data_IF_091178694674
#
_entry.id   IF_091178694674
#
_cell.length_a   1.000
_cell.length_b   1.000
_cell.length_c   1.000
_cell.angle_alpha   90.00
_cell.angle_beta   90.00
_cell.angle_gamma   90.00
#
_symmetry.space_group_name_H-M   'P 1'
#
loop_
_entity.id
_entity.type
_entity.pdbx_description
1 polymer ?
#
# COMPACT_ATOMS: atom_id res chain seq x y z
N UNK A 1 10.00 10.29 20.71
CA UNK A 1 8.34 10.04 20.64
C UNK A 1 8.15 9.53 19.50
N UNK A 2 6.76 8.59 19.78
CA UNK A 2 6.29 8.12 18.77
C UNK A 2 5.49 8.72 18.70
N UNK A 3 4.88 8.24 17.04
CA UNK A 3 3.16 8.97 16.77
C UNK A 3 2.46 8.15 16.91
N UNK A 4 0.84 8.33 17.06
CA UNK A 4 -0.38 7.90 17.01
C UNK A 4 -1.66 8.78 16.62
N UNK A 5 -2.13 8.20 15.23
CA UNK A 5 -3.59 8.67 14.89
C UNK A 5 -4.75 8.31 14.95
N UNK A 6 -5.69 9.42 15.33
CA UNK A 6 -6.76 9.07 15.61
C UNK A 6 -7.52 9.61 14.41
N UNK A 7 -9.09 9.14 13.67
CA UNK A 7 -8.84 7.67 13.00
C UNK A 7 -7.35 7.10 12.86
N UNK A 8 -7.42 5.90 13.37
CA UNK A 8 -5.89 5.31 12.54
C UNK A 8 -5.97 4.93 11.13
N UNK A 9 -4.30 5.08 10.91
CA UNK A 9 -4.46 5.44 9.26
C UNK A 9 -5.11 3.58 8.35
N UNK A 10 -5.87 3.73 7.66
CA UNK A 10 -6.65 3.00 6.78
C UNK A 10 -5.67 1.77 6.04
N UNK A 11 -6.09 0.62 6.64
CA UNK A 11 -5.48 -0.87 5.98
C UNK A 11 -6.30 -1.71 5.14
N UNK A 12 -5.73 -2.47 4.47
CA UNK A 12 -6.24 -3.40 3.56
C UNK A 12 -6.96 -4.66 4.65
N UNK A 13 -6.96 -4.27 6.17
CA UNK A 13 -7.40 -5.09 7.02
C UNK A 13 -8.31 -5.26 7.57
N UNK A 14 -9.11 -3.35 7.33
CA UNK A 14 -10.08 -2.69 7.78
C UNK A 14 -11.76 -3.55 7.35
N UNK A 15 -12.47 -3.44 8.36
CA UNK A 15 -13.78 -3.88 8.14
C UNK A 15 -14.34 -4.05 6.72
N UNK A 16 -15.02 -4.88 5.77
CA UNK A 16 -15.27 -4.29 4.97
C UNK A 16 -14.32 -3.95 3.58
N UNK A 17 -12.98 -4.11 3.96
CA UNK A 17 -12.21 -3.60 2.71
C UNK A 17 -12.25 -4.10 1.59
N UNK A 18 -12.11 -5.42 1.88
CA UNK A 18 -12.15 -6.23 0.82
C UNK A 18 -13.16 -6.50 0.06
N UNK A 19 -14.42 -6.54 0.63
CA UNK A 19 -15.79 -6.46 -0.13
C UNK A 19 -15.63 -5.47 -1.19
N UNK A 20 -15.61 -3.93 -0.65
CA UNK A 20 -16.13 -2.88 -1.54
C UNK A 20 -14.58 -3.08 -2.81
N UNK A 21 -13.41 -3.39 -2.08
CA UNK A 21 -12.59 -3.58 -3.17
C UNK A 21 -12.84 -4.29 -4.10
N UNK A 22 -13.41 -5.85 -4.07
CA UNK A 22 -13.70 -6.66 -5.03
C UNK A 22 -14.77 -6.34 -5.63
N UNK A 23 -15.66 -5.89 -5.21
CA UNK A 23 -17.19 -5.39 -5.86
C UNK A 23 -16.83 -3.93 -6.89
N UNK A 24 -15.70 -3.09 -6.63
CA UNK A 24 -15.37 -1.96 -7.23
C UNK A 24 -14.36 -3.11 -8.20
N UNK A 25 -13.54 -4.04 -8.40
CA UNK A 25 -13.21 -4.99 -9.32
C UNK A 25 -13.85 -5.59 -10.36
N UNK A 26 -14.74 -6.15 -9.95
CA UNK A 26 -16.21 -6.62 -10.56
C UNK A 26 -16.67 -6.29 -11.46
N UNK A 27 -17.29 -4.96 -10.69
CA UNK A 27 -17.68 -3.78 -11.64
C UNK A 27 -16.80 -3.42 -12.73
N UNK A 28 -15.53 -2.99 -13.02
CA UNK A 28 -14.76 -2.69 -13.72
C UNK A 28 -14.36 -3.88 -14.83
N UNK A 29 -14.13 -4.99 -14.51
CA UNK A 29 -13.50 -5.94 -14.75
C UNK A 29 -14.40 -7.17 -15.39
N UNK A 30 -15.36 -7.74 -14.74
CA UNK A 30 -16.54 -8.48 -14.69
C UNK A 30 -18.06 -8.12 -14.86
N UNK A 31 -18.03 -7.52 -15.81
CA UNK A 31 -19.67 -6.25 -15.25
C UNK A 31 -20.69 -7.37 -15.98
N UNK A 32 -20.54 -8.53 -16.33
CA UNK A 32 -21.63 -9.49 -16.21
C UNK A 32 -21.73 -10.83 -14.86
N UNK A 33 -21.04 -10.28 -14.21
CA UNK A 33 -20.96 -11.16 -12.79
C UNK A 33 -21.48 -10.24 -11.77
N UNK A 34 -21.53 -8.63 -11.76
CA UNK A 34 -21.61 -7.07 -11.20
C UNK A 34 -22.98 -7.47 -10.64
N UNK A 35 -23.61 -7.46 -9.57
CA UNK A 35 -24.53 -6.57 -8.72
C UNK A 35 -24.63 -5.68 -7.78
N UNK A 36 -25.30 -5.19 -7.89
CA UNK A 36 -25.64 -3.52 -7.54
C UNK A 36 -25.36 -4.21 -5.58
N UNK A 37 -25.99 -4.90 -5.06
CA UNK A 37 -26.30 -5.36 -4.25
C UNK A 37 -25.64 -6.21 -3.40
N UNK A 38 -24.74 -6.49 -4.14
CA UNK A 38 -23.35 -7.73 -3.68
C UNK A 38 -23.13 -7.58 -2.33
N UNK A 39 -22.43 -5.75 -2.27
CA UNK A 39 -22.02 -5.24 -0.66
C UNK A 39 -22.92 -5.57 0.45
N UNK A 40 -24.23 -5.51 0.27
CA UNK A 40 -25.35 -6.18 0.98
C UNK A 40 -26.07 -7.12 1.68
N UNK A 41 -26.46 -7.90 0.53
CA UNK A 41 -26.88 -9.20 0.13
C UNK A 41 -26.08 -10.31 -0.15
N UNK A 42 -25.27 -10.77 1.03
CA UNK A 42 -24.52 -12.32 0.49
C UNK A 42 -24.91 -12.96 -0.52
N UNK A 43 -26.07 -13.14 -1.01
CA UNK A 43 -26.35 -13.84 -2.12
C UNK A 43 -26.19 -13.82 -3.10
N UNK A 44 -25.66 -12.71 -3.54
CA UNK A 44 -25.49 -11.67 -5.06
C UNK A 44 -23.97 -12.22 -4.90
N UNK A 45 -23.52 -12.52 -3.79
CA UNK A 45 -21.63 -12.84 -3.67
C UNK A 45 -21.92 -14.35 -4.53
N UNK A 46 -21.93 -14.67 -5.68
CA UNK A 46 -21.59 -15.99 -5.99
C UNK A 46 -20.64 -15.86 -6.62
N UNK A 47 -19.16 -16.98 -7.20
CA UNK A 47 -18.76 -17.49 -7.79
C UNK A 47 -17.02 -16.43 -7.78
N UNK A 48 -17.00 -15.52 -8.56
CA UNK A 48 -16.29 -14.88 -8.07
C UNK A 48 -15.58 -13.81 -7.08
N UNK A 49 -17.13 -13.30 -6.88
CA UNK A 49 -16.85 -12.27 -5.46
C UNK A 49 -16.73 -12.85 -4.39
N UNK A 50 -16.70 -14.41 -4.20
CA UNK A 50 -16.90 -14.91 -2.84
C UNK A 50 -15.50 -15.52 -3.19
N UNK A 51 -14.87 -15.88 -3.51
CA UNK A 51 -13.10 -16.53 -4.63
C UNK A 51 -12.04 -15.41 -4.27
N UNK A 52 -12.92 -14.26 -4.50
CA UNK A 52 -11.58 -12.87 -4.45
C UNK A 52 -11.50 -12.32 -3.27
N UNK A 53 -12.76 -12.36 -2.26
CA UNK A 53 -12.96 -11.89 -1.11
C UNK A 53 -12.15 -13.16 -0.26
N UNK A 54 -12.45 -14.28 0.06
CA UNK A 54 -11.59 -15.32 0.47
C UNK A 54 -10.26 -15.12 0.36
N UNK A 55 -9.60 -15.12 -1.00
CA UNK A 55 -8.00 -15.34 -1.02
C UNK A 55 -7.85 -14.12 -1.09
N UNK A 56 -8.66 -12.30 -0.89
CA UNK A 56 -7.66 -11.11 -0.96
C UNK A 56 -6.87 -11.22 -0.58
N UNK A 57 -6.28 -11.74 0.47
CA UNK A 57 -5.12 -11.76 1.39
C UNK A 57 -3.91 -12.22 0.51
N UNK A 58 -3.82 -12.29 -0.75
CA UNK A 58 -3.20 -13.01 -1.81
C UNK A 58 -3.01 -12.18 -2.84
N UNK A 59 -3.28 -10.68 -2.97
CA UNK A 59 -3.71 -9.65 -3.99
C UNK A 59 -1.99 -9.18 -4.46
N UNK A 60 -0.93 -9.37 -3.55
CA UNK A 60 0.05 -9.08 -4.20
C UNK A 60 1.01 -10.27 -5.07
N UNK A 61 0.55 -11.44 -5.24
CA UNK A 61 0.60 -12.82 -5.66
C UNK A 61 -0.30 -13.05 -6.73
N UNK A 62 -0.43 -12.36 -7.43
CA UNK A 62 -1.48 -12.50 -8.82
C UNK A 62 -1.32 -14.52 -9.14
N UNK A 63 -0.03 -15.20 -9.18
CA UNK A 63 0.00 -16.05 -9.68
C UNK A 63 -0.18 -17.38 -8.50
N UNK A 64 -0.32 -16.92 -7.22
CA UNK A 64 -0.83 -17.79 -6.07
C UNK A 64 -2.19 -17.71 -5.92
N UNK A 65 -2.44 -16.24 -6.35
CA UNK A 65 -4.30 -16.29 -6.34
C UNK A 65 -4.99 -17.27 -7.33
N UNK A 66 -3.93 -17.00 -8.71
CA UNK A 66 -4.82 -17.82 -9.47
C UNK A 66 -4.79 -19.00 -9.56
N UNK A 67 -3.96 -19.51 -8.90
CA UNK A 67 -3.93 -21.00 -8.47
C UNK A 67 -4.84 -21.33 -7.52
N UNK A 68 -5.24 -20.79 -6.27
CA UNK A 68 -5.63 -20.97 -5.53
C UNK A 68 -7.46 -21.23 -6.39
N UNK A 69 -7.68 -19.82 -7.34
CA UNK A 69 -8.87 -19.96 -7.83
C UNK A 69 -9.19 -21.08 -8.92
N UNK A 70 -8.39 -21.57 -9.51
CA UNK A 70 -8.03 -22.56 -10.05
C UNK A 70 -8.49 -24.05 -9.15
N UNK A 71 -7.78 -24.37 -7.79
CA UNK A 71 -7.66 -25.39 -7.61
C UNK A 71 -9.02 -25.57 -6.50
N UNK A 72 -9.22 -24.35 -5.80
CA UNK A 72 -10.07 -24.12 -4.77
C UNK A 72 -11.44 -23.86 -5.03
N UNK A 73 -11.57 -23.36 -6.02
CA UNK A 73 -12.57 -22.40 -6.80
C UNK A 73 -13.19 -22.68 -7.37
N UNK A 74 -12.44 -23.75 -8.95
CA UNK A 74 -12.96 -24.56 -10.05
C UNK A 74 -13.01 -23.85 -11.33
N UNK A 75 -12.52 -22.10 -11.18
CA UNK A 75 -12.31 -21.14 -11.80
C UNK A 75 -11.68 -22.01 -13.07
N UNK A 76 -12.93 -21.77 -14.46
CA UNK A 76 -12.01 -22.18 -15.64
C UNK A 76 -11.24 -21.01 -16.36
N UNK A 77 -10.19 -20.28 -16.51
CA UNK A 77 -9.64 -19.20 -16.72
C UNK A 77 -9.58 -19.04 -17.92
N UNK A 78 -10.09 -18.04 -18.69
CA UNK A 78 -9.70 -17.65 -19.94
C UNK A 78 -8.31 -16.84 -20.11
N UNK A 79 -7.66 -16.54 -21.23
CA UNK A 79 -6.39 -15.60 -21.45
C UNK A 79 -6.98 -14.02 -20.88
N UNK A 80 -8.44 -13.71 -21.06
CA UNK A 80 -8.60 -12.55 -20.22
C UNK A 80 -8.70 -12.53 -18.93
N UNK A 81 -9.16 -13.31 -18.75
CA UNK A 81 -9.11 -13.01 -16.82
C UNK A 81 -8.05 -13.21 -16.19
N UNK A 82 -6.78 -14.03 -16.49
CA UNK A 82 -5.01 -13.87 -16.41
C UNK A 82 -4.96 -12.21 -16.62
N UNK A 83 -5.47 -11.87 -17.93
CA UNK A 83 -4.87 -10.24 -17.89
C UNK A 83 -5.94 -9.33 -16.76
N UNK A 84 -6.77 -9.57 -15.99
CA UNK A 84 -7.52 -9.40 -15.16
C UNK A 84 -6.81 -9.38 -13.75
N UNK A 85 -6.83 -10.70 -13.65
CA UNK A 85 -6.02 -10.80 -12.20
C UNK A 85 -5.36 -10.32 -11.93
N UNK A 86 -3.89 -10.09 -13.00
CA UNK A 86 -2.60 -9.80 -13.01
C UNK A 86 -2.77 -8.53 -12.72
N UNK A 87 -3.69 -7.39 -12.45
CA UNK A 87 -4.32 -5.89 -12.13
C UNK A 87 -4.87 -5.74 -10.91
N UNK A 88 -4.77 -6.82 -10.39
CA UNK A 88 -5.50 -6.76 -9.03
C UNK A 88 -4.87 -6.40 -8.20
N UNK A 89 -3.58 -6.60 -8.29
CA UNK A 89 -2.41 -6.23 -7.15
C UNK A 89 -2.50 -4.57 -7.31
N UNK A 90 -2.63 -3.95 -8.56
CA UNK A 90 -2.18 -2.86 -8.85
C UNK A 90 -3.81 -2.02 -8.25
N UNK A 91 -4.56 -2.62 -8.40
CA UNK A 91 -6.21 -1.59 -8.48
C UNK A 91 -6.64 -2.00 -6.69
N UNK A 92 -6.12 -2.99 -6.02
CA UNK A 92 -6.07 -2.98 -4.63
C UNK A 92 -4.81 -2.17 -4.25
N UNK A 93 -3.59 -1.76 -4.67
CA UNK A 93 -2.94 -0.88 -4.29
C UNK A 93 -3.15 0.52 -4.48
N UNK A 94 -4.05 0.69 -5.60
CA UNK A 94 -4.71 1.98 -5.86
C UNK A 94 -6.36 2.35 -4.96
N UNK A 95 -7.01 1.65 -4.40
CA UNK A 95 -8.26 1.72 -3.71
C UNK A 95 -6.99 2.01 -1.87
N UNK A 96 -6.08 1.27 -1.87
CA UNK A 96 -5.58 1.74 -0.29
C UNK A 96 -4.86 3.46 -0.48
N UNK A 97 -4.30 3.72 -1.52
CA UNK A 97 -3.53 4.57 -1.73
C UNK A 97 -4.82 5.66 -1.76
N UNK A 98 -5.89 5.79 -2.55
CA UNK A 98 -6.86 6.60 -2.48
C UNK A 98 -7.57 6.78 -0.95
N UNK A 99 -8.26 5.58 -0.26
CA UNK A 99 -8.52 5.89 1.55
C UNK A 99 -7.06 6.76 1.57
N UNK A 100 -6.51 6.34 2.00
CA UNK A 100 -5.17 6.94 2.61
C UNK A 100 -5.01 8.42 2.34
N UNK A 101 -5.36 8.82 1.02
CA UNK A 101 -5.48 10.15 0.57
C UNK A 101 -6.69 11.00 1.45
N UNK A 102 -7.41 10.39 1.24
CA UNK A 102 -8.86 10.65 1.65
C UNK A 102 -8.70 10.79 3.32
N UNK A 103 -8.32 9.95 3.76
CA UNK A 103 -7.79 9.93 5.37
C UNK A 103 -7.13 10.98 5.87
N UNK A 104 -5.57 11.69 5.02
CA UNK A 104 -5.11 12.46 5.47
C UNK A 104 -5.79 13.88 5.15
N UNK A 105 -6.71 14.16 4.43
CA UNK A 105 -7.43 15.10 4.14
C UNK A 105 -8.37 15.70 5.24
N UNK A 106 -9.79 13.93 5.12
CA UNK A 106 -9.96 14.58 6.44
C UNK A 106 -10.30 14.75 7.39
N UNK A 107 -8.82 14.42 8.26
CA UNK A 107 -8.46 14.24 9.25
C UNK A 107 -7.48 15.17 9.58
N UNK A 108 -7.40 16.21 8.67
CA UNK A 108 -5.69 17.22 8.49
C UNK A 108 -4.61 16.78 9.23
N UNK A 109 -4.59 15.40 8.42
CA UNK A 109 -3.33 14.77 9.11
C UNK A 109 -1.84 15.67 8.58
N UNK A 110 -0.90 16.17 9.72
CA UNK A 110 0.53 16.98 9.36
C UNK A 110 1.74 16.07 10.11
N UNK A 111 2.77 16.30 8.96
CA UNK A 111 4.16 15.61 9.06
C UNK A 111 4.67 16.13 10.99
N UNK A 112 4.63 14.95 11.80
CA UNK A 112 4.93 15.60 13.24
C UNK A 112 6.49 15.73 13.58
N UNK A 113 7.17 15.42 12.51
CA UNK A 113 8.75 15.95 12.35
C UNK A 113 8.81 17.06 11.26
N UNK A 114 10.24 17.76 11.65
CA UNK A 114 10.83 18.08 10.56
C UNK A 114 11.64 18.18 9.76
N UNK A 115 11.73 18.49 8.18
CA UNK A 115 12.83 18.33 7.64
C UNK A 115 14.53 18.53 8.07
N UNK A 116 14.99 17.56 8.13
CA UNK A 116 16.65 17.60 9.16
C UNK A 116 16.22 16.77 10.57
N UNK A 117 15.10 16.24 11.04
CA UNK A 117 14.87 15.26 12.16
C UNK A 117 16.04 14.16 11.90
N UNK A 118 16.52 13.77 12.72
CA UNK A 118 16.98 12.78 13.04
C UNK A 118 16.08 11.66 13.97
N UNK A 119 15.94 10.66 13.53
CA UNK A 119 14.62 9.48 13.29
C UNK A 119 15.25 8.08 13.41
N UNK A 120 13.81 7.15 14.59
CA UNK A 120 14.76 6.00 14.55
C UNK A 120 13.96 5.24 13.73
N UNK A 121 14.64 4.37 12.12
CA UNK A 121 14.19 3.71 11.72
C UNK A 121 13.44 1.85 12.22
N UNK A 122 12.10 1.69 11.70
CA UNK A 122 11.78 0.44 12.02
C UNK A 122 13.14 -0.72 12.27
N UNK A 123 12.93 -1.80 13.22
CA UNK A 123 13.76 -2.73 13.78
C UNK A 123 14.40 -3.55 12.38
N UNK A 124 13.46 -3.83 11.43
CA UNK A 124 13.97 -4.62 10.05
C UNK A 124 15.00 -3.52 9.17
N UNK A 125 15.38 -2.19 9.19
CA UNK A 125 16.29 -2.09 8.71
C UNK A 125 18.02 -1.87 9.39
N UNK A 126 18.84 -2.25 8.55
CA UNK A 126 20.07 -2.18 8.82
C UNK A 126 20.77 -1.17 9.84
N UNK A 127 20.54 0.23 9.16
CA UNK A 127 20.84 1.04 9.82
C UNK A 127 19.79 1.75 10.95
N UNK A 128 20.01 2.13 11.81
CA UNK A 128 18.67 2.33 12.94
C UNK A 128 18.08 3.68 13.33
N UNK A 129 18.91 4.49 12.29
CA UNK A 129 19.00 6.05 12.65
C UNK A 129 18.78 6.26 11.05
N UNK A 130 17.76 7.12 10.82
CA UNK A 130 18.14 7.96 9.58
C UNK A 130 17.76 9.19 9.75
N UNK A 131 17.75 10.60 8.43
CA UNK A 131 17.36 12.31 8.36
C UNK A 131 16.98 11.92 7.61
N UNK A 132 14.97 12.50 7.90
CA UNK A 132 13.91 12.84 7.36
C UNK A 132 14.44 13.87 5.95
N UNK A 133 14.40 13.66 4.78
CA UNK A 133 15.02 15.04 4.01
C UNK A 133 13.72 15.22 3.26
N UNK A 134 12.56 14.71 2.99
CA UNK A 134 11.71 15.13 2.53
C UNK A 134 10.25 14.71 3.02
N UNK A 135 9.19 15.44 2.92
CA UNK A 135 8.04 14.72 2.72
C UNK A 135 7.78 14.05 1.73
N UNK A 136 7.32 12.57 1.49
CA UNK A 136 6.82 11.76 -0.11
C UNK A 136 6.11 12.44 -0.70
N UNK A 137 5.73 12.70 -1.84
CA UNK A 137 4.53 13.34 -2.92
C UNK A 137 4.22 12.26 -3.30
N UNK A 138 4.32 10.94 -3.32
CA UNK A 138 3.34 10.09 -4.29
C UNK A 138 2.78 8.76 -2.97
N UNK A 139 3.05 9.07 -1.98
CA UNK A 139 2.50 8.35 -0.75
C UNK A 139 1.97 9.18 0.28
N UNK A 140 0.82 9.02 0.63
CA UNK A 140 0.32 9.91 1.63
C UNK A 140 0.90 9.59 3.31
N UNK A 141 0.75 11.20 3.91
CA UNK A 141 1.69 10.79 5.48
C UNK A 141 2.56 10.27 5.13
N UNK A 142 3.95 10.40 4.85
CA UNK A 142 5.05 9.24 4.33
C UNK A 142 6.18 10.19 4.58
N UNK A 143 7.33 10.02 4.75
CA UNK A 143 8.49 10.79 4.63
C UNK A 143 9.84 9.85 3.26
N UNK A 144 10.58 10.48 3.05
CA UNK A 144 11.46 10.05 2.45
C UNK A 144 12.85 10.11 3.72
N UNK A 145 12.93 8.83 4.23
CA UNK A 145 14.20 8.90 5.14
C UNK A 145 15.62 8.32 4.58
N UNK A 146 16.66 9.39 4.50
CA UNK A 146 17.84 8.74 4.57
C UNK A 146 19.10 8.35 5.55
N UNK A 147 19.35 7.33 5.42
CA UNK A 147 20.53 6.96 6.33
C UNK A 147 21.86 7.49 6.33
N UNK A 148 22.69 7.83 6.56
CA UNK A 148 24.19 8.33 6.66
C UNK A 148 24.50 7.61 5.64
N UNK A 149 24.81 6.17 5.43
CA UNK A 149 25.74 5.83 4.43
C UNK A 149 25.13 6.18 3.13
N UNK A 150 23.45 5.99 3.21
CA UNK A 150 22.88 6.62 1.63
C UNK A 150 23.24 8.31 1.03
N UNK A 151 23.45 9.10 2.37
CA UNK A 151 23.73 10.29 2.26
C UNK A 151 25.18 10.37 1.57
N UNK A 152 26.05 9.87 2.35
CA UNK A 152 27.61 9.61 2.58
C UNK A 152 27.73 9.20 1.16
N UNK A 153 27.23 7.87 0.01
CA UNK A 153 27.19 7.99 -1.16
C UNK A 153 26.72 8.64 -1.96
N UNK A 154 25.65 9.32 -2.10
CA UNK A 154 25.03 10.18 -2.87
C UNK A 154 26.28 11.74 -2.69
N UNK A 155 27.00 11.56 -1.92
CA UNK A 155 27.72 12.84 -1.75
C UNK A 155 29.06 12.56 -2.62
N UNK A 156 29.36 10.91 -2.43
CA UNK A 156 30.74 10.95 -3.48
C UNK A 156 30.14 11.00 -5.01
N UNK A 157 29.09 10.53 -5.29
CA UNK A 157 28.53 10.51 -6.56
C UNK A 157 28.08 11.86 -7.04
N UNK A 158 27.89 12.69 -6.38
CA UNK A 158 27.83 14.32 -6.85
C UNK A 158 29.51 14.96 -6.99
N UNK A 159 30.06 14.22 -6.01
CA UNK A 159 31.62 14.56 -6.30
C UNK A 159 32.24 14.09 -7.09
N UNK A 160 31.56 13.21 -7.97
CA UNK A 160 32.43 12.42 -9.11
C UNK A 160 31.72 12.57 -10.40
N UNK A 161 30.78 13.42 -10.37
CA UNK A 161 29.85 14.07 -11.35
C UNK A 161 29.27 13.06 -11.98
N UNK A 162 28.84 11.85 -11.34
CA UNK A 162 27.83 10.76 -10.83
C UNK A 162 26.23 11.33 -11.07
N UNK A 163 25.56 11.05 -11.83
CA UNK A 163 24.05 11.19 -11.30
C UNK A 163 23.45 10.06 -10.83
N UNK A 164 24.25 9.21 -10.55
CA UNK A 164 23.55 7.90 -9.73
C UNK A 164 22.87 8.81 -8.64
N UNK A 165 21.97 7.93 -7.93
CA UNK A 165 21.38 8.51 -6.94
C UNK A 165 20.61 7.52 -5.86
N UNK A 166 20.63 7.08 -4.68
CA UNK A 166 19.94 6.21 -3.57
C UNK A 166 18.78 7.13 -2.66
N UNK A 167 17.63 6.88 -3.03
CA UNK A 167 16.63 7.36 -2.91
C UNK A 167 15.53 7.68 -1.43
N UNK A 168 16.62 7.16 -0.39
CA UNK A 168 16.15 6.93 1.11
C UNK A 168 15.00 6.14 0.53
N UNK A 169 14.59 5.38 2.49
CA UNK A 169 13.49 4.73 2.77
C UNK A 169 12.28 5.64 2.62
N UNK A 170 10.77 5.04 2.32
CA UNK A 170 9.61 5.50 2.40
C UNK A 170 9.03 4.78 3.18
N UNK A 171 8.92 6.07 4.60
CA UNK A 171 8.62 5.37 5.88
C UNK A 171 7.28 6.32 6.12
N UNK A 172 6.43 5.85 7.12
CA UNK A 172 4.62 6.17 7.26
C UNK A 172 5.45 7.09 8.58
N UNK A 173 4.55 7.98 8.52
CA UNK A 173 4.80 8.96 9.94
C UNK A 173 5.34 8.93 11.30
N UNK A 174 4.13 7.31 11.26
CA UNK A 174 4.04 6.74 12.95
C UNK A 174 4.69 5.87 13.15
N UNK A 175 5.24 5.37 12.01
CA UNK A 175 6.41 4.28 12.01
C UNK A 175 8.05 4.76 12.57
N UNK A 176 7.94 6.06 12.90
CA UNK A 176 9.15 6.86 12.86
C UNK A 176 8.99 7.61 14.55
N UNK A 177 9.99 7.22 15.00
CA UNK A 177 10.22 7.92 16.35
C UNK A 177 11.31 9.04 16.65
N UNK A 178 11.29 10.31 17.26
CA UNK A 178 12.04 11.46 17.02
C UNK A 178 13.56 11.25 17.75
N UNK A 179 14.62 11.36 17.51
CA UNK A 179 15.97 11.27 17.95
C UNK A 179 15.98 12.81 19.08
N UNK A 180 15.60 12.67 20.60
CA UNK A 180 15.90 13.98 20.89
C UNK A 180 17.33 13.90 21.18
N UNK A 181 17.88 15.50 20.93
CA UNK A 181 19.17 15.63 21.16
C UNK A 181 19.73 15.80 22.64
#
# INVERSE_FOLDING_TARGET
>A
MKVTFNPPRPSINDDGFAEETVHAFIKQHYPDSYHEDALVAEEYRDGIYKSLIAEFHCYQDPQVLMTLLIQDYGWEFTYEDLCKIEKFELFVNQQIYEKENQWVQHNDIKPPFHIGSKVRLPSFYEEKIGTIVAINKHRAARYNVMTKSQIDWNNEQIATGSSARQCGHIIKFEDLELIED
#
